data_IF_638512052310
#
_entry.id   IF_638512052310
#
_cell.length_a   1.000
_cell.length_b   1.000
_cell.length_c   1.000
_cell.angle_alpha   90.00
_cell.angle_beta   90.00
_cell.angle_gamma   90.00
#
_symmetry.space_group_name_H-M   'P 1'
#
loop_
_entity.id
_entity.type
_entity.pdbx_description
1 polymer ?
#
# COMPACT_ATOMS: atom_id res chain seq x y z
N UNK A 1 10.28 -31.47 21.35
CA UNK A 1 9.25 -30.72 21.69
C UNK A 1 8.94 -30.24 20.22
N UNK A 2 7.97 -30.10 19.46
CA UNK A 2 7.27 -29.28 18.44
C UNK A 2 6.14 -28.40 18.67
N UNK A 3 6.64 -26.78 18.42
CA UNK A 3 6.01 -25.67 18.67
C UNK A 3 4.59 -26.01 17.74
N UNK A 4 3.43 -26.13 18.28
CA UNK A 4 1.93 -25.61 17.92
C UNK A 4 2.21 -24.49 16.70
N UNK A 5 2.56 -24.77 15.49
CA UNK A 5 2.19 -23.74 14.30
C UNK A 5 1.33 -24.49 13.65
N UNK A 6 0.57 -23.48 13.01
CA UNK A 6 -0.53 -24.11 11.88
C UNK A 6 0.51 -23.98 10.76
N UNK A 7 -0.26 -25.56 9.83
CA UNK A 7 0.40 -26.01 8.60
C UNK A 7 0.39 -24.20 7.95
N UNK A 8 1.27 -24.61 6.67
CA UNK A 8 1.95 -23.76 5.47
C UNK A 8 0.13 -23.69 4.79
N UNK A 9 -0.27 -24.68 4.70
CA UNK A 9 -1.80 -24.63 3.84
C UNK A 9 -2.59 -24.22 4.59
N UNK A 10 -3.08 -24.62 5.90
CA UNK A 10 -3.58 -23.22 6.47
C UNK A 10 -3.56 -22.12 6.35
N UNK A 11 -1.82 -21.59 6.54
CA UNK A 11 -1.83 -20.13 6.67
C UNK A 11 -2.44 -19.97 4.77
N UNK A 12 -1.35 -20.55 4.17
CA UNK A 12 -2.33 -20.22 2.80
C UNK A 12 -3.49 -19.70 2.56
N UNK A 13 -4.42 -20.66 3.29
CA UNK A 13 -6.03 -20.44 2.88
C UNK A 13 -6.25 -19.28 3.66
N UNK A 14 -5.92 -19.34 5.01
CA UNK A 14 -6.03 -18.39 5.57
C UNK A 14 -5.99 -16.60 4.93
N UNK A 15 -4.52 -16.75 4.51
CA UNK A 15 -4.21 -15.46 3.72
C UNK A 15 -5.10 -15.27 2.31
N UNK A 16 -5.45 -16.28 1.49
CA UNK A 16 -6.16 -16.16 0.33
C UNK A 16 -7.40 -16.07 0.73
N UNK A 17 -8.30 -16.28 1.41
CA UNK A 17 -9.65 -15.46 1.68
C UNK A 17 -9.84 -14.61 2.69
N UNK A 18 -9.01 -13.78 3.11
CA UNK A 18 -9.15 -13.02 4.50
C UNK A 18 -8.18 -11.51 4.02
N UNK A 19 -7.70 -11.37 3.24
CA UNK A 19 -7.05 -10.71 2.63
C UNK A 19 -7.39 -10.10 0.63
N UNK A 20 -8.02 -9.17 0.11
CA UNK A 20 -7.64 -8.79 -1.43
C UNK A 20 -7.47 -7.62 -1.42
N UNK A 21 -6.10 -8.05 -2.32
CA UNK A 21 -5.02 -6.98 -2.61
C UNK A 21 -5.19 -6.37 -4.42
N UNK A 22 -6.11 -5.83 -4.41
CA UNK A 22 -6.99 -5.17 -5.51
C UNK A 22 -5.38 -3.97 -6.09
N UNK A 23 -5.29 -3.58 -7.15
CA UNK A 23 -4.32 -2.17 -7.58
C UNK A 23 -5.69 -0.78 -7.39
N UNK A 24 -5.06 0.33 -7.04
CA UNK A 24 -5.48 1.31 -6.54
C UNK A 24 -5.15 1.19 -4.90
N UNK A 25 -6.27 1.76 -4.59
CA UNK A 25 -6.01 2.04 -2.89
C UNK A 25 -5.88 1.45 -2.45
N UNK A 26 -5.42 1.13 -0.91
CA UNK A 26 -5.59 0.05 -0.07
C UNK A 26 -6.44 0.17 1.14
N UNK A 27 -7.83 0.51 0.57
CA UNK A 27 -8.81 0.64 2.10
C UNK A 27 -8.72 0.15 3.04
N UNK A 28 -8.46 -1.01 3.11
CA UNK A 28 -8.31 -1.90 4.44
C UNK A 28 -7.41 -0.79 5.27
N UNK A 29 -5.96 -0.90 4.48
CA UNK A 29 -4.40 -0.44 5.13
C UNK A 29 -5.08 1.19 5.69
N UNK A 30 -5.63 1.59 4.90
CA UNK A 30 -6.07 3.36 5.28
C UNK A 30 -7.36 3.02 6.67
N UNK A 31 -7.93 2.29 6.78
CA UNK A 31 -8.58 2.08 8.11
C UNK A 31 -8.15 1.35 8.96
N UNK A 32 -6.89 0.45 8.99
CA UNK A 32 -5.75 0.08 10.21
C UNK A 32 -5.29 0.94 10.22
N UNK A 33 -4.89 2.41 9.43
CA UNK A 33 -4.24 3.13 9.97
C UNK A 33 -5.25 4.27 10.55
N UNK A 34 -6.33 4.58 10.09
CA UNK A 34 -7.42 5.64 11.08
C UNK A 34 -7.12 5.28 12.28
N UNK A 35 -7.38 4.07 12.61
CA UNK A 35 -7.96 3.65 13.98
C UNK A 35 -6.35 3.49 14.65
N UNK A 36 -5.50 3.13 14.17
CA UNK A 36 -4.00 3.83 14.29
C UNK A 36 -3.76 5.04 14.69
N UNK A 37 -4.12 5.32 14.08
CA UNK A 37 -4.34 7.75 14.76
C UNK A 37 -4.74 7.67 15.85
N UNK A 38 -5.91 7.10 16.31
CA UNK A 38 -6.67 7.37 17.50
C UNK A 38 -5.56 7.22 18.62
N UNK A 39 -4.71 6.28 18.82
CA UNK A 39 -3.36 6.31 19.44
C UNK A 39 -2.27 6.76 19.43
N UNK A 40 -1.81 7.27 18.05
CA UNK A 40 -0.80 8.25 17.84
C UNK A 40 -0.91 9.70 18.50
N UNK A 41 0.25 10.65 19.18
CA UNK A 41 0.36 11.47 19.32
C UNK A 41 0.32 12.10 17.72
N UNK A 42 0.01 13.67 18.38
CA UNK A 42 0.18 14.76 16.71
C UNK A 42 1.80 14.74 15.86
N UNK A 43 2.53 14.51 16.84
CA UNK A 43 4.43 14.55 16.12
C UNK A 43 4.54 12.80 15.21
N UNK A 44 3.81 12.37 15.82
CA UNK A 44 3.80 10.59 15.49
C UNK A 44 3.01 10.62 14.26
N UNK A 45 1.63 11.38 14.45
CA UNK A 45 1.03 12.04 12.79
C UNK A 45 1.74 12.92 11.81
N UNK A 46 2.74 13.51 12.06
CA UNK A 46 3.87 13.77 11.03
C UNK A 46 4.11 12.85 9.97
N UNK A 47 3.93 12.97 8.61
CA UNK A 47 4.28 12.37 7.81
C UNK A 47 4.17 12.41 6.69
N UNK A 48 5.08 11.79 5.78
CA UNK A 48 5.70 12.02 4.45
C UNK A 48 5.61 11.26 3.46
N UNK A 49 4.60 11.53 2.30
CA UNK A 49 4.67 10.81 1.06
C UNK A 49 5.79 10.57 0.32
N UNK A 50 5.58 9.22 -0.17
CA UNK A 50 7.07 8.87 -0.70
C UNK A 50 6.30 7.97 -1.78
N UNK A 51 6.84 8.36 -3.00
CA UNK A 51 6.77 7.24 -4.34
C UNK A 51 7.20 7.23 -5.38
N UNK A 52 6.89 6.09 -6.01
CA UNK A 52 8.18 5.24 -6.59
C UNK A 52 7.36 4.10 -7.86
N UNK A 53 8.35 4.83 -9.20
CA UNK A 53 7.37 3.76 -10.09
C UNK A 53 9.22 2.46 -10.24
N UNK A 54 8.16 1.24 -9.89
CA UNK A 54 9.17 -0.23 -10.04
C UNK A 54 9.01 -0.89 -10.84
N UNK A 55 10.02 -1.26 -12.06
CA UNK A 55 9.78 -2.07 -13.25
C UNK A 55 9.74 -3.54 -12.75
N UNK A 56 8.74 -4.02 -13.02
CA UNK A 56 8.47 -5.30 -13.13
C UNK A 56 8.71 -6.65 -13.93
N UNK A 57 8.58 -7.62 -14.04
CA UNK A 57 8.89 -8.81 -15.00
C UNK A 57 6.93 -8.68 -15.80
N UNK A 58 7.40 -8.28 -17.25
CA UNK A 58 6.51 -8.43 -18.16
C UNK A 58 5.51 -9.69 -18.51
N UNK A 59 5.55 -10.97 -18.10
CA UNK A 59 4.66 -12.29 -17.81
C UNK A 59 3.61 -12.28 -17.63
N UNK A 60 2.99 -12.66 -18.47
CA UNK A 60 1.08 -12.84 -18.20
C UNK A 60 1.16 -14.08 -17.31
N UNK A 61 0.35 -13.81 -16.47
CA UNK A 61 -0.16 -14.62 -15.20
C UNK A 61 -1.39 -15.06 -15.06
N UNK A 62 -1.98 -16.31 -14.82
CA UNK A 62 -2.98 -16.44 -14.52
C UNK A 62 -3.49 -16.58 -12.92
N UNK A 63 -4.06 -16.04 -12.47
CA UNK A 63 -4.46 -16.04 -11.08
C UNK A 63 -6.46 -16.92 -11.48
N UNK A 64 -5.61 -18.07 -10.86
CA UNK A 64 -6.85 -19.25 -10.70
C UNK A 64 -8.10 -18.88 -9.90
N UNK A 65 -7.60 -17.82 -8.23
CA UNK A 65 -8.23 -17.69 -7.42
C UNK A 65 -9.51 -16.78 -8.17
N UNK A 66 -8.88 -15.51 -8.55
CA UNK A 66 -9.91 -14.61 -9.31
C UNK A 66 -10.55 -14.59 -10.68
N UNK A 67 -9.99 -15.90 -11.16
CA UNK A 67 -10.33 -16.71 -12.73
C UNK A 67 -9.85 -15.26 -13.44
N UNK A 68 -8.52 -14.91 -13.41
CA UNK A 68 -8.37 -13.40 -14.28
C UNK A 68 -6.51 -13.93 -14.57
N UNK A 69 -6.15 -13.27 -15.95
CA UNK A 69 -5.43 -13.24 -16.32
C UNK A 69 -4.93 -11.53 -16.13
N UNK A 70 -3.78 -11.59 -15.76
CA UNK A 70 -2.77 -10.58 -15.02
C UNK A 70 -1.84 -10.29 -15.81
N UNK A 71 -1.53 -9.04 -16.30
CA UNK A 71 -0.47 -8.52 -16.93
C UNK A 71 -0.45 -8.68 -18.46
N UNK A 72 0.34 -8.54 -19.39
CA UNK A 72 1.72 -8.45 -18.97
C UNK A 72 1.59 -6.59 -18.89
N UNK A 73 2.33 -6.79 -17.56
CA UNK A 73 2.28 -5.31 -17.07
C UNK A 73 4.28 -4.98 -16.82
N UNK A 74 4.59 -3.56 -17.08
CA UNK A 74 6.37 -3.54 -17.39
C UNK A 74 6.25 -2.64 -16.15
N UNK A 75 5.50 -1.94 -14.88
CA UNK A 75 5.63 -1.27 -13.92
C UNK A 75 4.90 -1.06 -13.22
N UNK A 76 5.44 -0.81 -11.65
CA UNK A 76 4.15 -0.84 -10.30
C UNK A 76 4.52 0.95 -10.24
N UNK A 77 3.68 0.96 -9.89
CA UNK A 77 3.12 2.78 -9.12
C UNK A 77 3.36 2.51 -8.16
N UNK A 78 4.10 3.13 -6.87
CA UNK A 78 3.79 2.44 -5.56
C UNK A 78 3.95 3.69 -4.82
N UNK A 79 2.99 3.96 -3.73
CA UNK A 79 3.16 5.42 -2.69
C UNK A 79 3.01 4.32 -1.35
N UNK A 80 3.92 5.00 -0.80
CA UNK A 80 4.30 5.10 0.73
C UNK A 80 3.44 6.26 1.60
N UNK A 81 3.37 6.10 2.75
CA UNK A 81 3.16 6.84 3.82
C UNK A 81 4.02 6.82 5.02
N UNK A 82 5.24 7.31 5.06
CA UNK A 82 6.56 6.89 6.19
C UNK A 82 5.87 8.74 7.20
N UNK A 83 6.17 7.90 8.69
CA UNK A 83 6.21 8.63 9.87
C UNK A 83 7.52 9.88 9.78
N UNK A 84 7.41 11.07 9.83
CA UNK A 84 8.37 11.89 9.83
C UNK A 84 9.50 12.09 11.00
N UNK A 85 8.65 12.12 12.28
CA UNK A 85 9.14 11.86 13.70
C UNK A 85 9.15 10.05 14.57
N UNK A 86 8.27 9.66 13.62
CA UNK A 86 8.31 8.35 14.34
C UNK A 86 8.63 7.07 13.03
N UNK A 87 9.02 6.21 13.46
CA UNK A 87 10.02 5.34 12.93
C UNK A 87 8.30 4.02 12.20
N UNK A 88 7.80 4.48 11.57
CA UNK A 88 6.58 3.67 11.28
C UNK A 88 6.74 3.88 9.47
N UNK A 89 6.04 2.81 8.78
CA UNK A 89 6.50 3.11 7.42
C UNK A 89 4.94 2.11 6.86
N UNK A 90 3.95 2.94 5.70
CA UNK A 90 2.73 2.01 5.18
C UNK A 90 2.36 2.05 3.94
N UNK A 91 2.21 1.13 3.26
CA UNK A 91 2.16 0.99 1.87
C UNK A 91 0.58 1.36 1.36
N UNK A 92 0.16 2.19 0.87
CA UNK A 92 -1.30 2.67 0.90
C UNK A 92 -2.00 2.85 -0.52
N UNK A 93 -0.99 2.46 -1.61
CA UNK A 93 -1.54 2.87 -3.12
C UNK A 93 -0.36 1.77 -3.77
N UNK A 94 -1.10 1.22 -4.67
CA UNK A 94 -0.09 0.37 -5.60
C UNK A 94 -0.99 0.26 -6.84
N UNK A 95 -0.09 0.89 -8.37
CA UNK A 95 -1.14 0.08 -9.52
C UNK A 95 0.11 -0.05 -10.74
N UNK A 96 -0.55 -0.77 -11.70
CA UNK A 96 0.48 -1.20 -12.89
C UNK A 96 0.52 -0.47 -13.49
N UNK A 97 1.56 -0.51 -14.55
CA UNK A 97 1.46 0.75 -15.43
C UNK A 97 0.75 1.79 -15.62
N UNK A 98 0.64 2.89 -14.57
CA UNK A 98 -0.11 4.07 -14.06
C UNK A 98 0.92 4.85 -13.54
N UNK A 99 0.44 5.92 -14.39
CA UNK A 99 1.79 7.38 -13.90
C UNK A 99 1.32 7.97 -12.68
N UNK A 100 1.95 8.37 -12.11
CA UNK A 100 1.48 9.25 -10.83
C UNK A 100 1.19 10.58 -11.33
N UNK A 101 -0.44 10.90 -11.09
CA UNK A 101 -0.88 11.98 -11.60
C UNK A 101 -1.26 13.13 -10.07
N UNK A 102 -1.40 14.34 -10.68
CA UNK A 102 -1.69 15.57 -9.58
C UNK A 102 -2.90 14.58 -8.73
N UNK A 103 -3.73 14.66 -9.40
CA UNK A 103 -5.34 14.18 -9.17
C UNK A 103 -4.71 12.67 -8.09
N UNK A 104 -4.35 11.47 -8.19
CA UNK A 104 -4.47 10.11 -7.72
C UNK A 104 -3.17 10.93 -6.18
N UNK A 105 -2.69 11.86 -6.15
CA UNK A 105 -1.69 12.40 -4.83
C UNK A 105 -2.81 13.55 -4.61
N UNK A 106 -3.57 14.25 -4.73
CA UNK A 106 -4.21 15.04 -4.17
C UNK A 106 -5.57 14.35 -2.99
N UNK A 107 -6.24 12.90 -4.10
CA UNK A 107 -7.08 12.47 -3.52
C UNK A 107 -6.64 11.37 -2.31
N UNK A 108 -5.24 11.08 -2.19
CA UNK A 108 -4.43 9.92 -1.29
C UNK A 108 -3.98 11.39 -0.35
N UNK A 109 -3.91 12.41 -0.34
CA UNK A 109 -3.78 13.47 0.68
C UNK A 109 -4.74 14.27 1.54
N UNK A 110 -6.01 14.36 0.80
CA UNK A 110 -7.00 14.16 0.95
C UNK A 110 -7.82 13.15 2.36
N UNK A 111 -7.49 11.62 1.60
CA UNK A 111 -8.29 10.79 2.43
C UNK A 111 -6.86 10.58 3.42
N UNK A 112 -5.99 10.73 3.76
CA UNK A 112 -4.79 10.89 4.54
C UNK A 112 -5.33 12.11 6.01
N UNK A 113 -5.92 13.77 5.18
CA UNK A 113 -5.90 14.43 6.36
C UNK A 113 -7.47 13.76 6.94
N UNK A 114 -8.06 13.50 6.44
CA UNK A 114 -9.57 13.34 7.22
C UNK A 114 -9.45 12.08 8.31
N UNK A 115 -8.45 11.13 7.81
CA UNK A 115 -8.14 10.28 9.02
C UNK A 115 -7.40 10.44 9.91
N UNK A 116 -6.83 11.92 10.11
CA UNK A 116 -6.12 12.61 11.14
C UNK A 116 -4.46 12.75 10.94
N UNK A 117 -4.08 12.42 9.92
CA UNK A 117 -2.57 12.66 9.65
C UNK A 117 -2.21 13.79 9.16
N UNK A 118 -0.92 14.51 9.32
CA UNK A 118 -0.41 15.32 8.87
C UNK A 118 0.22 15.22 7.71
N UNK A 119 0.32 15.42 6.09
CA UNK A 119 1.59 15.63 5.78
C UNK A 119 2.63 16.85 5.57
N UNK A 120 3.39 16.61 5.30
CA UNK A 120 4.12 17.82 5.60
C UNK A 120 4.92 17.95 4.29
N UNK A 121 5.25 16.93 3.66
CA UNK A 121 6.22 16.50 2.39
C UNK A 121 5.96 15.60 1.23
N UNK A 122 6.93 15.85 0.24
CA UNK A 122 6.19 14.88 -0.84
C UNK A 122 7.54 14.54 -1.30
N UNK A 123 7.94 13.37 -1.28
CA UNK A 123 9.16 12.53 -1.84
C UNK A 123 8.72 12.06 -3.72
N UNK A 124 9.09 12.00 -4.15
CA UNK A 124 9.15 11.87 -5.60
C UNK A 124 10.64 11.22 -6.27
N UNK A 125 10.77 9.58 -6.71
CA UNK A 125 12.01 9.46 -7.39
C UNK A 125 11.49 9.95 -8.97
N UNK A 126 12.75 10.23 -9.46
CA UNK A 126 12.64 10.79 -10.87
C UNK A 126 13.26 10.56 -11.70
N UNK A 127 12.20 9.12 -12.37
CA UNK A 127 13.26 8.14 -13.41
C UNK A 127 12.64 8.76 -14.46
N UNK A 128 13.42 9.67 -15.34
CA UNK A 128 13.23 10.05 -16.76
C UNK A 128 13.20 8.59 -17.45
#
# INVERSE_FOLDING_TARGET
MGFLFPSVSTLKRWVSCSFCCSPGLLHDVIHVMGAGALKMTDQERMCVLSFVEMSVDSRICYDQAEDKIVGPHRNVQVVMVRGLLASWKQLIYFDCDTQMTAKILKDIIIILAEIGYYIVAAVADYSS
#
